data_IF_228986807690
#
_entry.id   IF_228986807690
#
_cell.length_a   1.000
_cell.length_b   1.000
_cell.length_c   1.000
_cell.angle_alpha   90.00
_cell.angle_beta   90.00
_cell.angle_gamma   90.00
#
_symmetry.space_group_name_H-M   'P 1'
#
loop_
_entity.id
_entity.type
_entity.pdbx_description
1 polymer ?
#
# COMPACT_ATOMS: atom_id res chain seq x y z
N UNK A 1 -61.01 -17.83 -7.91
CA UNK A 1 -60.47 -18.06 -7.05
C UNK A 1 -59.11 -18.03 -6.76
N UNK A 2 -58.39 -17.29 -6.06
CA UNK A 2 -57.07 -16.66 -5.65
C UNK A 2 -55.93 -17.76 -5.51
N UNK A 3 -55.24 -18.22 -6.09
CA UNK A 3 -54.21 -19.30 -5.77
C UNK A 3 -53.72 -18.33 -3.97
N UNK A 4 -53.46 -18.99 -3.20
CA UNK A 4 -52.53 -18.63 -2.11
C UNK A 4 -50.99 -19.39 -2.34
N UNK A 5 -50.24 -18.64 -2.70
CA UNK A 5 -49.07 -18.57 -2.85
C UNK A 5 -48.24 -18.99 -1.50
N UNK A 6 -48.09 -20.27 -0.93
CA UNK A 6 -47.20 -20.20 0.46
C UNK A 6 -45.38 -19.88 0.00
N UNK A 7 -45.02 -19.74 0.97
CA UNK A 7 -43.18 -19.90 1.16
C UNK A 7 -43.00 -18.42 0.74
N UNK A 8 -43.67 -17.58 0.49
CA UNK A 8 -42.89 -15.86 -0.29
C UNK A 8 -41.99 -15.55 1.13
N UNK A 9 -43.14 -15.67 2.69
CA UNK A 9 -42.01 -15.10 3.77
C UNK A 9 -40.77 -15.91 3.69
N UNK A 10 -41.06 -17.23 4.09
CA UNK A 10 -39.58 -17.78 3.73
C UNK A 10 -38.33 -17.56 2.66
N UNK A 11 -38.92 -17.22 1.64
CA UNK A 11 -38.09 -16.61 0.21
C UNK A 11 -37.26 -15.70 0.87
N UNK A 12 -38.04 -14.41 1.27
CA UNK A 12 -37.85 -13.18 1.82
C UNK A 12 -36.72 -13.02 3.01
N UNK A 13 -36.96 -14.53 3.82
CA UNK A 13 -35.74 -14.52 4.88
C UNK A 13 -34.98 -14.73 4.90
N UNK A 14 -34.80 -15.86 3.59
CA UNK A 14 -33.48 -16.48 2.96
C UNK A 14 -32.50 -15.24 2.14
N UNK A 15 -33.20 -14.88 1.57
CA UNK A 15 -32.90 -13.63 0.59
C UNK A 15 -32.06 -12.43 1.43
N UNK A 16 -32.61 -12.19 3.08
CA UNK A 16 -32.67 -11.19 4.02
C UNK A 16 -31.00 -11.71 4.41
N UNK A 17 -31.01 -12.81 4.94
CA UNK A 17 -29.68 -13.80 5.48
C UNK A 17 -28.63 -13.94 4.45
N UNK A 18 -28.85 -13.92 3.10
CA UNK A 18 -27.82 -14.52 2.17
C UNK A 18 -27.39 -12.89 1.93
N UNK A 19 -27.99 -11.81 1.99
CA UNK A 19 -27.70 -10.77 1.95
C UNK A 19 -26.78 -10.01 2.95
N UNK A 20 -27.13 -10.26 4.42
CA UNK A 20 -26.32 -10.07 5.18
C UNK A 20 -25.42 -10.59 5.37
N UNK A 21 -25.39 -11.96 4.96
CA UNK A 21 -23.63 -13.31 5.44
C UNK A 21 -22.82 -12.13 3.87
N UNK A 22 -23.55 -12.14 2.98
CA UNK A 22 -22.77 -11.23 1.77
C UNK A 22 -21.84 -9.77 1.79
N UNK A 23 -22.77 -8.87 2.50
CA UNK A 23 -22.61 -7.56 3.18
C UNK A 23 -21.42 -7.60 4.28
N UNK A 24 -21.64 -8.30 5.19
CA UNK A 24 -21.49 -8.56 6.55
C UNK A 24 -20.22 -9.46 6.43
N UNK A 25 -20.35 -10.83 6.04
CA UNK A 25 -19.24 -11.74 6.21
C UNK A 25 -18.21 -12.08 5.01
N UNK A 26 -18.46 -11.99 4.25
CA UNK A 26 -18.01 -12.57 3.04
C UNK A 26 -17.19 -10.86 2.14
N UNK A 27 -17.94 -10.07 2.18
CA UNK A 27 -17.32 -8.88 1.59
C UNK A 27 -16.05 -8.36 2.14
N UNK A 28 -16.11 -7.82 3.74
CA UNK A 28 -15.04 -7.84 4.91
C UNK A 28 -13.73 -8.70 4.71
N UNK A 29 -13.99 -9.96 4.50
CA UNK A 29 -13.06 -11.33 4.01
C UNK A 29 -12.51 -11.00 2.94
N UNK A 30 -13.35 -10.84 2.03
CA UNK A 30 -12.64 -10.59 0.24
C UNK A 30 -11.75 -9.10 0.47
N UNK A 31 -12.43 -7.96 1.03
CA UNK A 31 -11.46 -7.12 0.94
C UNK A 31 -10.52 -6.75 2.01
N UNK A 32 -10.24 -7.69 3.09
CA UNK A 32 -9.29 -8.10 4.21
C UNK A 32 -8.20 -8.13 2.81
N UNK A 33 -7.85 -9.77 2.44
CA UNK A 33 -7.77 -10.47 1.81
C UNK A 33 -7.27 -9.70 0.33
N UNK A 34 -8.02 -8.74 -0.48
CA UNK A 34 -7.21 -7.77 -1.67
C UNK A 34 -6.49 -6.86 -0.82
N UNK A 35 -6.81 -6.26 0.18
CA UNK A 35 -5.76 -5.25 0.78
C UNK A 35 -4.58 -6.14 1.65
N UNK A 36 -4.41 -6.98 1.82
CA UNK A 36 -3.19 -7.66 1.88
C UNK A 36 -2.37 -8.26 1.25
N UNK A 37 -2.86 -8.63 -0.24
CA UNK A 37 -1.82 -8.39 -1.46
C UNK A 37 -1.50 -7.60 -1.92
N UNK A 38 -2.08 -6.18 -2.30
CA UNK A 38 -1.92 -5.41 -2.59
C UNK A 38 -0.71 -4.75 -1.73
N UNK A 39 -1.19 -4.86 -0.44
CA UNK A 39 -0.15 -4.21 0.60
C UNK A 39 0.94 -5.22 0.56
N UNK A 40 1.25 -6.08 0.14
CA UNK A 40 2.26 -7.43 0.50
C UNK A 40 3.16 -6.43 -0.91
N UNK A 41 2.19 -6.59 -2.33
CA UNK A 41 2.80 -6.25 -3.45
C UNK A 41 3.66 -4.51 -3.23
N UNK A 42 2.93 -3.81 -2.83
CA UNK A 42 3.11 -2.30 -2.71
C UNK A 42 4.69 -2.35 -1.97
N UNK A 43 5.01 -3.04 -0.46
CA UNK A 43 5.97 -3.17 0.13
C UNK A 43 6.99 -3.16 -0.58
N UNK A 44 6.94 -4.63 -1.18
CA UNK A 44 8.31 -5.09 -2.39
C UNK A 44 8.38 -3.93 -3.23
N UNK A 45 7.98 -3.14 -3.51
CA UNK A 45 8.38 -2.02 -4.74
C UNK A 45 8.66 -0.56 -3.64
N UNK A 46 8.57 -0.68 -2.19
CA UNK A 46 8.72 0.25 -0.97
C UNK A 46 10.18 0.77 -1.10
N UNK A 47 10.48 1.72 -0.83
CA UNK A 47 11.92 2.30 -0.42
C UNK A 47 12.17 2.12 0.98
N UNK A 48 13.22 1.83 1.74
CA UNK A 48 13.51 1.23 3.10
C UNK A 48 14.97 2.08 2.67
N UNK A 49 14.60 2.69 4.19
CA UNK A 49 15.79 3.45 4.99
C UNK A 49 16.09 3.33 6.50
N UNK A 50 15.43 3.69 7.23
CA UNK A 50 14.92 3.86 8.49
C UNK A 50 13.98 2.78 8.91
N UNK A 51 13.32 1.85 7.82
CA UNK A 51 12.02 0.93 7.91
C UNK A 51 10.87 2.06 8.47
N UNK A 52 10.87 2.99 8.45
CA UNK A 52 10.20 3.47 8.52
C UNK A 52 8.60 3.98 7.90
N UNK A 53 9.02 4.12 6.72
CA UNK A 53 7.77 4.10 5.35
C UNK A 53 7.23 2.68 5.68
N UNK A 54 8.45 1.97 5.28
CA UNK A 54 7.21 0.04 5.46
C UNK A 54 6.30 -0.36 6.65
N UNK A 55 6.83 0.48 7.38
CA UNK A 55 6.39 0.07 8.90
C UNK A 55 5.01 0.76 9.44
N UNK A 56 4.89 2.18 8.18
CA UNK A 56 3.83 3.07 8.53
C UNK A 56 2.30 2.45 7.50
N UNK A 57 2.54 1.06 6.93
CA UNK A 57 1.28 0.91 5.98
C UNK A 57 0.50 0.36 6.87
N UNK A 58 -1.21 1.27 6.55
CA UNK A 58 -2.12 0.59 7.15
C UNK A 58 -3.33 -0.04 5.88
N UNK A 59 -4.13 -0.66 6.95
CA UNK A 59 -5.10 -1.39 5.77
C UNK A 59 -6.76 -0.81 6.72
N UNK A 60 -7.65 -0.21 6.00
CA UNK A 60 -8.71 0.17 7.17
C UNK A 60 -9.91 -0.04 6.44
N UNK A 61 -11.24 -1.02 6.99
CA UNK A 61 -12.33 -0.74 6.06
C UNK A 61 -13.39 -0.15 6.77
N UNK A 62 -13.75 0.77 5.98
CA UNK A 62 -15.44 1.13 6.68
C UNK A 62 -16.44 0.39 5.58
N UNK A 63 -17.30 0.13 6.70
CA UNK A 63 -18.28 -0.90 6.56
C UNK A 63 -19.59 0.63 6.86
N UNK A 64 -19.81 1.47 7.11
CA UNK A 64 -20.61 2.21 7.72
C UNK A 64 -21.51 3.19 7.10
N UNK A 65 -21.24 3.13 5.70
CA UNK A 65 -21.87 3.69 4.08
C UNK A 65 -22.88 2.45 3.05
N UNK A 66 -23.35 3.38 2.37
CA UNK A 66 -23.93 2.49 1.01
C UNK A 66 -23.09 1.66 0.43
N UNK A 67 -21.99 1.77 0.82
CA UNK A 67 -20.27 1.68 0.03
C UNK A 67 -19.67 0.43 0.93
N UNK A 68 -18.80 -0.36 1.02
CA UNK A 68 -18.42 -0.84 1.66
C UNK A 68 -16.86 -0.56 1.22
N UNK A 69 -15.64 0.36 1.41
CA UNK A 69 -14.47 0.41 1.22
C UNK A 69 -13.88 0.09 2.08
N UNK A 70 -12.60 -0.41 1.20
CA UNK A 70 -11.35 -0.79 1.85
C UNK A 70 -10.23 0.13 1.45
N UNK A 71 -9.34 1.04 2.21
CA UNK A 71 -8.48 1.78 2.38
C UNK A 71 -7.39 1.27 2.58
N UNK A 72 -6.04 1.21 1.61
CA UNK A 72 -4.55 1.07 1.96
C UNK A 72 -3.46 2.32 1.50
N UNK A 73 -2.79 2.39 2.59
CA UNK A 73 -1.75 3.26 2.16
C UNK A 73 -0.95 3.69 3.64
N UNK A 74 0.19 4.95 3.25
CA UNK A 74 1.17 4.78 4.60
C UNK A 74 0.95 5.76 5.25
N UNK A 75 0.95 5.84 6.83
CA UNK A 75 0.81 7.25 7.51
C UNK A 75 2.17 7.61 7.64
N UNK A 76 3.55 7.44 7.07
CA UNK A 76 4.57 8.65 7.29
C UNK A 76 4.04 9.66 6.76
N UNK A 77 4.34 11.09 7.15
CA UNK A 77 3.97 12.37 6.63
C UNK A 77 4.43 12.38 5.03
N UNK A 78 6.06 11.73 4.67
CA UNK A 78 6.67 11.94 3.64
C UNK A 78 6.41 10.84 2.97
N UNK A 79 5.43 9.97 2.68
CA UNK A 79 5.47 8.36 2.07
C UNK A 79 4.71 9.34 0.53
N UNK A 80 3.89 10.17 0.40
CA UNK A 80 3.15 10.97 -0.60
C UNK A 80 4.45 11.46 -1.72
N UNK A 81 4.61 11.91 -1.31
CA UNK A 81 6.43 13.01 -1.56
C UNK A 81 7.39 11.58 -2.33
N UNK A 82 7.72 10.57 -1.11
CA UNK A 82 8.22 9.39 -1.44
C UNK A 82 7.26 8.24 -3.00
N UNK A 83 6.47 8.87 -2.89
CA UNK A 83 5.70 7.92 -3.64
C UNK A 83 5.58 8.50 -5.33
N UNK A 84 5.62 9.33 -4.93
CA UNK A 84 5.45 10.02 -6.61
C UNK A 84 7.20 10.67 -6.85
N UNK A 85 8.07 10.48 -6.22
CA UNK A 85 9.06 10.63 -6.36
C UNK A 85 10.00 9.83 -7.64
N UNK A 86 10.64 10.54 -8.74
CA UNK A 86 11.30 9.98 -10.33
C UNK A 86 11.92 8.45 -10.16
N UNK A 87 12.37 8.16 -9.08
CA UNK A 87 13.19 6.96 -8.65
C UNK A 87 14.66 7.27 -9.41
N UNK A 88 15.10 8.09 -9.69
CA UNK A 88 16.00 8.47 -10.85
C UNK A 88 17.15 8.58 -10.50
N UNK A 89 17.60 7.85 -8.84
CA UNK A 89 18.86 7.44 -8.50
C UNK A 89 18.83 5.98 -7.49
N UNK A 90 17.55 5.37 -8.18
CA UNK A 90 17.72 3.21 -7.81
C UNK A 90 18.31 3.06 -7.88
N UNK A 91 19.05 2.02 -6.97
CA UNK A 91 20.47 1.64 -6.75
C UNK A 91 21.97 2.17 -6.51
N UNK A 92 21.41 3.31 -6.43
CA UNK A 92 22.60 4.48 -6.27
C UNK A 92 23.17 4.63 -4.35
N UNK A 93 24.56 4.56 -4.19
CA UNK A 93 24.58 4.64 -2.98
C UNK A 93 24.33 6.26 -2.36
N UNK A 94 23.53 6.35 -1.15
CA UNK A 94 23.20 7.36 -0.52
C UNK A 94 24.67 7.99 -0.15
N UNK A 95 25.70 8.44 -0.94
CA UNK A 95 26.79 9.15 -0.55
C UNK A 95 27.11 10.42 -0.31
N UNK A 96 27.79 11.19 0.51
CA UNK A 96 27.37 13.04 -0.25
C UNK A 96 27.99 13.42 -1.47
N UNK A 97 27.35 14.19 -1.45
CA UNK A 97 27.18 14.85 -3.13
C UNK A 97 28.63 15.35 -3.19
N UNK A 98 29.52 15.85 -2.29
CA UNK A 98 30.95 16.05 -2.41
C UNK A 98 31.13 16.48 -0.67
N UNK A 99 32.55 16.98 -0.80
CA UNK A 99 33.68 17.18 0.69
C UNK A 99 34.18 18.80 -0.27
N UNK A 100 33.71 19.83 0.80
CA UNK A 100 34.15 20.63 0.71
C UNK A 100 35.39 21.28 1.70
N UNK A 101 36.29 21.51 0.90
CA UNK A 101 37.65 21.82 2.02
C UNK A 101 38.10 23.09 1.95
N UNK A 102 39.19 23.86 3.03
CA UNK A 102 39.89 24.57 2.48
C UNK A 102 40.96 24.63 1.57
N UNK A 103 40.75 24.32 0.63
CA UNK A 103 42.11 24.26 -0.66
C UNK A 103 43.33 25.03 -0.39
N UNK A 104 43.21 26.27 0.34
CA UNK A 104 44.68 27.35 0.57
C UNK A 104 45.59 26.49 1.50
N UNK A 105 46.45 27.07 1.40
CA UNK A 105 47.74 26.37 2.03
C UNK A 105 48.09 27.27 3.51
N UNK A 106 47.29 28.57 3.35
CA UNK A 106 47.13 28.93 4.59
C UNK A 106 45.70 28.57 5.85
N UNK A 107 45.99 28.30 6.72
CA UNK A 107 45.19 27.83 7.68
C UNK A 107 44.55 26.13 8.03
N UNK A 108 43.96 25.84 8.98
CA UNK A 108 43.82 24.07 9.12
C UNK A 108 42.73 23.81 7.97
N UNK A 109 42.83 22.69 7.32
CA UNK A 109 41.69 21.74 6.50
C UNK A 109 40.52 21.71 7.50
N UNK A 110 39.54 22.36 7.24
CA UNK A 110 38.42 21.68 7.56
C UNK A 110 37.40 20.94 6.44
N UNK A 111 37.61 19.63 5.81
CA UNK A 111 36.60 19.04 5.10
C UNK A 111 35.59 19.07 5.92
N UNK A 112 34.03 19.40 4.80
CA UNK A 112 32.90 19.34 5.34
C UNK A 112 32.49 18.81 4.20
N UNK A 113 31.23 17.49 5.08
CA UNK A 113 30.91 17.19 3.51
C UNK A 113 29.54 18.17 3.38
N UNK A 114 28.65 17.54 1.97
CA UNK A 114 27.86 18.27 1.30
C UNK A 114 26.66 17.73 0.72
N UNK A 115 25.50 17.76 1.03
CA UNK A 115 25.03 17.08 0.16
C UNK A 115 23.81 15.61 1.39
N UNK A 116 24.08 15.77 2.18
CA UNK A 116 23.15 15.03 3.49
C UNK A 116 22.97 13.66 3.08
N UNK A 117 23.82 13.06 2.34
CA UNK A 117 23.78 11.69 2.56
C UNK A 117 24.16 10.96 3.69
N UNK A 118 23.23 9.72 3.73
CA UNK A 118 23.46 9.18 5.21
C UNK A 118 24.34 8.37 5.04
N UNK A 119 25.35 8.49 3.92
CA UNK A 119 26.41 7.11 4.19
C UNK A 119 26.13 5.92 4.10
N UNK A 120 25.07 5.65 4.32
CA UNK A 120 24.50 3.98 4.39
C UNK A 120 23.06 3.82 3.13
N UNK A 121 23.07 2.44 2.77
CA UNK A 121 22.21 2.14 2.30
C UNK A 121 21.92 3.18 0.98
N UNK A 122 21.06 2.63 -0.62
CA UNK A 122 20.91 3.25 -1.37
C UNK A 122 19.75 4.31 -1.43
N UNK A 123 19.73 5.26 -2.37
CA UNK A 123 18.77 6.20 -2.35
C UNK A 123 17.11 5.66 -2.28
N UNK A 124 17.01 4.50 -3.20
CA UNK A 124 16.23 4.01 -3.60
C UNK A 124 16.60 2.21 -3.51
N UNK A 125 16.13 1.43 -3.24
CA UNK A 125 16.33 0.52 -3.13
C UNK A 125 16.52 -0.31 -5.00
N UNK A 126 17.36 -1.29 -5.20
CA UNK A 126 17.37 -1.45 -6.34
C UNK A 126 15.69 -2.43 -6.98
N UNK A 127 15.07 -2.92 -5.87
CA UNK A 127 13.70 -3.26 -6.20
C UNK A 127 12.55 -2.56 -6.01
N UNK A 128 13.04 -1.37 -5.28
CA UNK A 128 11.92 -0.02 -5.34
C UNK A 128 11.52 0.93 -6.42
N UNK A 129 10.23 1.26 -6.72
CA UNK A 129 9.48 1.80 -7.50
C UNK A 129 8.62 3.03 -7.40
N UNK A 130 8.98 3.93 -8.60
CA UNK A 130 8.16 5.33 -7.92
C UNK A 130 6.43 4.45 -8.31
N UNK A 131 5.71 5.46 -7.73
CA UNK A 131 4.18 4.84 -7.59
C UNK A 131 3.95 3.11 -6.96
N UNK A 132 4.59 3.34 -5.84
CA UNK A 132 5.71 1.69 -5.54
C UNK A 132 3.32 1.40 -4.96
N UNK A 133 2.62 2.46 -4.23
CA UNK A 133 1.14 1.76 -3.81
C UNK A 133 0.46 1.41 -5.19
N UNK A 134 0.59 1.73 -6.34
CA UNK A 134 -0.44 2.01 -7.73
C UNK A 134 0.06 0.92 -8.18
N UNK A 135 1.40 0.85 -8.32
CA UNK A 135 2.23 -0.24 -9.26
C UNK A 135 1.75 -1.67 -8.47
N UNK A 136 2.14 -1.79 -7.05
CA UNK A 136 1.13 -2.93 -6.24
C UNK A 136 -0.30 -2.89 -6.67
N UNK A 137 -1.01 -2.54 -6.69
CA UNK A 137 -2.66 -2.65 -6.77
C UNK A 137 -2.65 -2.90 -7.97
N UNK A 138 -1.88 -2.47 -9.25
CA UNK A 138 -2.40 -2.45 -10.88
C UNK A 138 -1.59 -4.65 -11.25
N UNK A 139 -0.36 -4.90 -10.55
CA UNK A 139 0.13 -5.98 -10.39
C UNK A 139 -0.85 -7.01 -10.21
N UNK A 140 -1.35 -6.65 -8.90
CA UNK A 140 -1.72 -8.10 -8.07
C UNK A 140 -3.42 -7.82 -8.86
N UNK A 141 -4.05 -6.87 -9.81
CA UNK A 141 -5.51 -6.47 -10.10
C UNK A 141 -6.48 -8.24 -10.26
N UNK A 142 -5.82 -9.33 -10.58
CA UNK A 142 -6.20 -10.41 -11.14
C UNK A 142 -5.93 -11.46 -9.84
N UNK A 143 -5.56 -11.00 -9.25
CA UNK A 143 -5.16 -12.12 -7.86
C UNK A 143 -6.17 -11.58 -6.89
N UNK A 144 -6.28 -10.07 -7.25
CA UNK A 144 -7.70 -9.38 -6.37
C UNK A 144 -9.16 -9.78 -6.50
N UNK A 145 -9.01 -9.91 -7.54
CA UNK A 145 -10.13 -10.02 -8.16
C UNK A 145 -10.53 -11.91 -8.30
N UNK A 146 -9.77 -12.58 -8.54
CA UNK A 146 -9.60 -13.76 -8.15
C UNK A 146 -10.37 -14.20 -6.79
N UNK A 147 -9.45 -13.46 -5.57
CA UNK A 147 -9.14 -13.45 -3.99
C UNK A 147 -10.76 -12.92 -4.13
N UNK A 148 -11.23 -12.36 -4.60
CA UNK A 148 -12.66 -11.33 -3.99
C UNK A 148 -13.96 -12.44 -4.75
N UNK A 149 -14.06 -13.12 -5.64
CA UNK A 149 -14.46 -14.07 -6.25
C UNK A 149 -14.78 -15.11 -4.85
N UNK A 150 -13.53 -15.50 -4.96
CA UNK A 150 -13.76 -16.96 -3.97
C UNK A 150 -13.90 -16.60 -2.91
N UNK A 151 -13.93 -15.06 -2.00
CA UNK A 151 -14.40 -14.72 -0.98
C UNK A 151 -16.30 -14.97 -1.01
N UNK A 152 -16.52 -14.30 -1.60
CA UNK A 152 -17.87 -14.25 -2.36
C UNK A 152 -18.90 -15.40 -2.34
N UNK A 153 -17.85 -16.53 -2.87
CA UNK A 153 -18.58 -17.66 -3.18
C UNK A 153 -18.68 -18.67 -2.04
N UNK A 154 -17.99 -18.19 -0.78
CA UNK A 154 -17.88 -19.49 0.52
C UNK A 154 -19.34 -18.91 1.26
#
# INVERSE_FOLDING_TARGET
MGIKVKGIGAAKKHLNDTINDVKGRKVIRGLQSAMLLIGARAAYYTPIDTSTLINSQFREIDAGGVFITGRIGYSANYAAYVHEASGKLKGQPRAHFGITSNRSSVGPQQPKEFGGGTGTGNYWDPHAEPQFLTKGANDERDNVDAVMRKELSL
#
